data_IF_866759072200
#
_entry.id   IF_866759072200
#
_cell.length_a   1.000
_cell.length_b   1.000
_cell.length_c   1.000
_cell.angle_alpha   90.00
_cell.angle_beta   90.00
_cell.angle_gamma   90.00
#
_symmetry.space_group_name_H-M   'P 1'
#
loop_
_entity.id
_entity.type
_entity.pdbx_description
1 polymer ?
#
# COMPACT_ATOMS: atom_id res chain seq x y z
N UNK A 1 19.06 -2.42 12.21
CA UNK A 1 17.89 -1.47 11.32
C UNK A 1 17.73 -1.59 9.58
N UNK A 2 17.12 -2.29 9.58
CA UNK A 2 16.35 -2.15 8.02
C UNK A 2 15.29 -1.16 7.59
N UNK A 3 15.70 -0.44 6.93
CA UNK A 3 14.21 0.66 6.28
C UNK A 3 14.60 0.09 4.19
N UNK A 4 13.24 -0.37 4.03
CA UNK A 4 13.09 -0.48 2.69
C UNK A 4 12.20 0.54 2.49
N UNK A 5 12.33 1.25 1.16
CA UNK A 5 11.45 1.90 -0.11
C UNK A 5 12.04 2.17 -1.10
N UNK A 6 10.64 2.23 -1.72
CA UNK A 6 10.49 2.53 -3.16
C UNK A 6 11.09 3.51 -3.48
N UNK A 7 11.81 3.46 -4.97
CA UNK A 7 12.32 4.60 -5.76
C UNK A 7 11.65 5.82 -5.62
N UNK A 8 10.73 6.51 -5.01
CA UNK A 8 9.81 7.52 -5.55
C UNK A 8 10.57 8.73 -5.08
N UNK A 9 10.79 9.73 -6.24
CA UNK A 9 11.43 11.03 -6.05
C UNK A 9 11.22 11.67 -5.06
N UNK A 10 10.44 11.95 -4.29
CA UNK A 10 9.61 12.78 -3.37
C UNK A 10 10.53 12.20 -2.39
N UNK A 11 11.48 11.20 -1.68
CA UNK A 11 11.61 10.70 -0.11
C UNK A 11 13.37 10.83 -0.27
N UNK A 12 13.82 10.75 -1.58
CA UNK A 12 15.33 10.75 -1.33
C UNK A 12 16.14 11.95 -1.53
N UNK A 13 16.27 12.79 -0.07
CA UNK A 13 17.54 13.66 -0.42
C UNK A 13 18.58 13.46 0.51
N UNK A 14 19.32 14.19 0.23
CA UNK A 14 20.62 14.34 1.11
C UNK A 14 19.81 14.42 2.83
N UNK A 15 19.30 14.90 2.98
CA UNK A 15 18.86 15.37 4.36
C UNK A 15 18.38 13.67 4.94
N UNK A 16 17.71 13.54 4.59
CA UNK A 16 17.34 11.89 4.23
C UNK A 16 18.42 11.17 5.23
N UNK A 17 19.17 10.88 3.82
CA UNK A 17 20.16 9.70 3.65
C UNK A 17 20.75 10.37 4.68
N UNK A 18 21.05 11.30 5.25
CA UNK A 18 22.30 11.80 6.47
C UNK A 18 21.51 11.45 7.63
N UNK A 19 19.80 11.19 8.00
CA UNK A 19 19.10 11.46 8.75
C UNK A 19 19.65 9.48 8.89
N UNK A 20 19.04 8.78 8.08
CA UNK A 20 19.10 7.39 8.09
C UNK A 20 21.10 6.85 8.68
N UNK A 21 21.98 7.26 7.89
CA UNK A 21 22.96 7.03 8.47
C UNK A 21 23.83 7.79 9.32
N UNK A 22 23.05 8.54 10.23
CA UNK A 22 23.38 8.61 11.66
C UNK A 22 22.96 8.26 12.81
N UNK A 23 21.52 7.59 12.15
CA UNK A 23 20.91 6.54 13.03
C UNK A 23 21.57 4.87 12.82
N UNK A 24 22.45 4.96 12.11
CA UNK A 24 22.96 3.18 11.50
C UNK A 24 21.83 2.59 11.49
N UNK A 25 20.83 2.83 10.07
CA UNK A 25 19.95 2.22 9.50
C UNK A 25 20.38 2.05 8.03
N UNK A 26 20.33 0.43 7.63
CA UNK A 26 20.37 0.39 6.17
C UNK A 26 19.58 0.56 5.12
N UNK A 27 19.36 1.32 4.44
CA UNK A 27 18.86 1.41 3.51
C UNK A 27 18.47 0.92 2.61
N UNK A 28 17.79 0.34 1.96
CA UNK A 28 17.01 -0.35 0.72
C UNK A 28 16.40 0.39 -0.24
N UNK A 29 17.00 0.40 -1.35
CA UNK A 29 15.74 1.64 -2.23
C UNK A 29 15.68 0.28 -3.66
N UNK A 30 14.24 -0.02 -3.58
CA UNK A 30 13.77 -0.84 -4.49
C UNK A 30 13.22 -0.02 -5.79
N UNK A 31 13.90 -0.16 -7.26
CA UNK A 31 13.13 0.47 -8.02
C UNK A 31 11.85 -0.09 -8.51
N UNK A 32 11.09 1.22 -9.00
CA UNK A 32 9.99 1.21 -8.55
C UNK A 32 8.89 -0.52 -9.36
N UNK A 33 9.38 -1.26 -10.20
CA UNK A 33 9.31 -2.17 -10.81
C UNK A 33 8.70 -3.68 -9.84
N UNK A 34 10.04 -3.42 -8.73
CA UNK A 34 10.58 -4.44 -7.85
C UNK A 34 9.65 -4.14 -6.38
N UNK A 35 8.99 -2.89 -6.47
CA UNK A 35 8.16 -2.94 -4.97
C UNK A 35 7.10 -3.55 -5.03
N UNK A 36 6.47 -4.12 -5.66
CA UNK A 36 5.39 -4.90 -5.68
C UNK A 36 5.61 -6.16 -5.64
N UNK A 37 6.61 -6.75 -5.38
CA UNK A 37 7.16 -7.99 -5.30
C UNK A 37 8.09 -8.39 -4.59
N UNK A 38 8.82 -7.13 -4.15
CA UNK A 38 9.78 -7.28 -2.78
C UNK A 38 9.46 -6.21 -1.85
N UNK A 39 8.76 -5.78 -1.99
CA UNK A 39 8.22 -4.93 -0.74
C UNK A 39 7.71 -5.41 -0.04
N UNK A 40 7.45 -5.79 1.10
CA UNK A 40 6.76 -6.62 2.26
C UNK A 40 5.43 -5.90 2.49
N UNK A 41 5.22 -4.17 2.37
CA UNK A 41 4.26 -4.29 2.84
C UNK A 41 3.12 -4.17 1.50
N UNK A 42 3.67 -4.10 0.17
CA UNK A 42 2.55 -3.89 -1.32
C UNK A 42 2.08 -5.64 -1.06
N UNK A 43 3.46 -6.54 -1.03
CA UNK A 43 3.07 -7.95 -1.16
C UNK A 43 2.03 -9.03 -0.35
N UNK A 44 2.30 -8.46 1.09
CA UNK A 44 1.56 -9.04 2.71
C UNK A 44 0.72 -8.23 3.04
N UNK A 45 1.06 -6.74 3.18
CA UNK A 45 0.12 -6.12 3.80
C UNK A 45 -1.12 -5.57 2.70
N UNK A 46 -1.34 -5.16 1.93
CA UNK A 46 -1.72 -4.50 0.85
C UNK A 46 -2.16 -5.21 0.07
N UNK A 47 -2.02 -6.60 0.04
CA UNK A 47 -2.48 -7.38 -0.98
C UNK A 47 -3.84 -8.34 0.19
N UNK A 48 -3.54 -8.45 0.75
CA UNK A 48 -4.50 -9.32 2.20
C UNK A 48 -5.68 -7.99 2.54
N UNK A 49 -5.61 -6.54 2.47
CA UNK A 49 -6.45 -5.92 2.91
C UNK A 49 -7.20 -5.62 0.87
N UNK A 50 -6.23 -5.45 0.35
CA UNK A 50 -7.07 -5.65 -1.11
C UNK A 50 -8.18 -7.12 -1.24
N UNK A 51 -7.63 -7.98 -0.84
CA UNK A 51 -8.48 -9.36 -0.95
C UNK A 51 -9.75 -9.10 0.24
N UNK A 52 -9.30 -8.71 0.85
CA UNK A 52 -10.77 -8.30 2.38
C UNK A 52 -11.55 -7.72 1.74
N UNK A 53 -11.03 -6.59 1.31
CA UNK A 53 -11.76 -4.72 0.84
C UNK A 53 -12.76 -5.62 -0.52
N UNK A 54 -12.00 -6.32 -1.26
CA UNK A 54 -13.19 -7.07 -2.61
C UNK A 54 -13.82 -7.95 -2.20
N UNK A 55 -13.56 -9.04 -0.88
CA UNK A 55 -14.76 -9.76 -0.15
C UNK A 55 -15.86 -9.02 0.33
N UNK A 56 -15.72 -8.00 1.31
CA UNK A 56 -17.09 -7.03 1.21
C UNK A 56 -17.40 -6.53 0.09
N UNK A 57 -16.76 -6.04 -0.63
CA UNK A 57 -17.62 -5.43 -2.03
C UNK A 57 -18.07 -6.05 -2.80
N UNK A 58 -18.03 -6.88 -3.01
CA UNK A 58 -18.59 -8.74 -3.67
C UNK A 58 -19.86 -8.80 -3.39
N UNK A 59 -19.96 -8.81 -1.43
CA UNK A 59 -20.47 -9.44 -0.47
C UNK A 59 -21.75 -8.23 -0.91
N UNK A 60 -21.43 -7.25 -0.84
CA UNK A 60 -22.15 -5.92 -0.72
C UNK A 60 -23.00 -5.75 -2.37
N UNK A 61 -22.31 -5.78 -3.19
CA UNK A 61 -22.84 -5.93 -4.38
C UNK A 61 -23.68 -7.17 -4.93
N UNK A 62 -23.93 -8.34 -4.35
CA UNK A 62 -24.35 -9.60 -4.01
C UNK A 62 -25.93 -9.12 -3.72
N UNK A 63 -25.89 -8.64 -2.24
CA UNK A 63 -26.84 -8.18 -1.54
C UNK A 63 -27.80 -7.47 -2.03
N UNK A 64 -27.16 -6.26 -2.60
CA UNK A 64 -27.89 -5.58 -3.66
C UNK A 64 -28.51 -5.65 -4.74
N UNK A 65 -28.15 -6.59 -5.58
CA UNK A 65 -29.49 -7.55 -6.59
C UNK A 65 -28.82 -6.60 -7.91
N UNK A 66 -27.71 -6.14 -8.09
CA UNK A 66 -26.98 -5.29 -9.17
C UNK A 66 -27.75 -4.15 -9.34
N UNK A 67 -28.84 -3.40 -8.03
CA UNK A 67 -29.38 -2.48 -8.28
C UNK A 67 -29.05 -1.30 -8.21
N UNK A 68 -27.56 -1.13 -7.41
CA UNK A 68 -27.45 -0.07 -6.86
C UNK A 68 -26.19 0.94 -7.56
N UNK A 69 -26.83 2.00 -7.87
CA UNK A 69 -25.56 3.34 -7.72
C UNK A 69 -25.24 3.56 -6.61
N UNK A 70 -23.53 2.67 -7.10
CA UNK A 70 -22.42 2.72 -6.00
C UNK A 70 -21.90 4.08 -5.79
N UNK A 71 -22.11 4.95 -4.60
CA UNK A 71 -21.69 6.10 -4.60
C UNK A 71 -20.61 6.17 -3.95
N UNK A 72 -19.65 7.33 -3.69
CA UNK A 72 -18.49 7.51 -2.95
C UNK A 72 -18.96 7.20 -1.34
N UNK A 73 -20.05 7.55 -1.07
CA UNK A 73 -20.51 7.46 0.53
C UNK A 73 -20.16 5.99 1.36
N UNK A 74 -20.77 4.88 -0.25
CA UNK A 74 -21.02 3.29 -0.24
C UNK A 74 -19.40 2.85 0.65
N UNK A 75 -18.47 3.55 0.11
CA UNK A 75 -17.29 3.25 0.11
C UNK A 75 -16.59 3.31 1.76
N UNK A 76 -17.68 4.41 2.56
CA UNK A 76 -16.87 4.48 3.75
C UNK A 76 -17.75 3.35 4.45
N UNK A 77 -18.92 2.77 4.42
CA UNK A 77 -19.37 1.46 4.95
C UNK A 77 -18.62 0.42 4.62
N UNK A 78 -17.97 0.22 4.08
CA UNK A 78 -16.81 -0.75 3.66
C UNK A 78 -15.57 -0.95 4.93
N UNK A 79 -15.35 0.39 4.86
CA UNK A 79 -14.18 0.67 5.55
C UNK A 79 -14.67 0.70 6.77
#
# INVERSE_FOLDING_TARGET
RLFIINRHSFYINIKFIKYYYKNKIFLAIYSSYLTYRLQPLDIFFFFFFAIYYLTKLNRFILNSKKFLRFIKRDLFRIF
#
